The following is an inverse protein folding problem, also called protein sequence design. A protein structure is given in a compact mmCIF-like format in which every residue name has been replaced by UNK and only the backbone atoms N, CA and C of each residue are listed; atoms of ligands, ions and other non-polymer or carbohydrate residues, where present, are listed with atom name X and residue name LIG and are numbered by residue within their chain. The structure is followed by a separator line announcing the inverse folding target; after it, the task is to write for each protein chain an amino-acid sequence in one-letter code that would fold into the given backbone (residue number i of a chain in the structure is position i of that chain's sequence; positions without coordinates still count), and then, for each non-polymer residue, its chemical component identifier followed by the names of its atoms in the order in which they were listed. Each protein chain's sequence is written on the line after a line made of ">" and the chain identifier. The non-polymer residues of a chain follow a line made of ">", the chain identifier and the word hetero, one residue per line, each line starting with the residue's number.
data_IF_857475293892
#
_entry.id   IF_857475293892
#
_cell.length_a   1.000
_cell.length_b   1.000
_cell.length_c   1.000
_cell.angle_alpha   90.00
_cell.angle_beta   90.00
_cell.angle_gamma   90.00
#
_symmetry.space_group_name_H-M   'P 1'
#
loop_
_entity.id
_entity.type
_entity.pdbx_description
1 polymer ?
#
# COMPACT_ATOMS: atom_id res chain seq x y z
N UNK A 1 17.19 27.40 -16.19
CA UNK A 1 15.67 27.77 -15.66
C UNK A 1 14.98 27.51 -14.49
N UNK A 2 15.49 26.57 -13.92
CA UNK A 2 15.01 26.49 -12.60
C UNK A 2 15.55 27.29 -11.48
N UNK A 3 16.77 27.85 -11.60
CA UNK A 3 17.18 29.26 -10.83
C UNK A 3 16.78 30.56 -10.97
N UNK A 4 15.84 30.59 -12.17
CA UNK A 4 15.26 31.79 -13.10
C UNK A 4 16.54 32.39 -13.42
N UNK A 5 17.67 32.17 -13.81
CA UNK A 5 18.89 33.09 -14.45
C UNK A 5 18.59 33.20 -15.94
N UNK A 6 18.79 34.26 -16.39
CA UNK A 6 18.08 34.89 -17.24
C UNK A 6 19.20 34.43 -19.15
N UNK A 7 18.46 34.10 -19.77
CA UNK A 7 18.57 33.84 -21.06
C UNK A 7 18.39 31.97 -20.72
N UNK A 8 18.38 31.31 -19.34
CA UNK A 8 17.94 29.93 -19.64
C UNK A 8 16.40 29.49 -20.00
N UNK A 9 16.70 28.99 -21.39
CA UNK A 9 14.93 28.60 -21.50
C UNK A 9 14.90 26.66 -21.24
N UNK A 10 13.67 26.16 -21.12
CA UNK A 10 13.42 25.10 -20.75
C UNK A 10 13.86 24.14 -22.00
N UNK A 11 13.90 23.17 -21.22
CA UNK A 11 14.06 21.92 -22.26
C UNK A 11 13.10 20.41 -21.80
N UNK A 12 12.09 19.87 -22.36
CA UNK A 12 11.40 19.05 -22.02
C UNK A 12 12.69 17.63 -22.13
N UNK A 13 12.39 16.92 -20.63
CA UNK A 13 13.06 15.77 -20.36
C UNK A 13 12.12 14.74 -21.00
N UNK A 14 12.55 13.74 -22.33
CA UNK A 14 11.90 12.33 -22.79
C UNK A 14 11.68 11.16 -22.06
N UNK A 15 12.49 10.90 -20.65
CA UNK A 15 12.23 10.31 -19.60
C UNK A 15 11.50 10.45 -19.21
N UNK A 16 10.79 12.04 -18.56
CA UNK A 16 9.95 12.07 -17.35
C UNK A 16 8.71 11.95 -18.60
N UNK A 17 8.76 11.93 -20.13
CA UNK A 17 7.23 11.93 -20.43
C UNK A 17 6.87 10.62 -20.31
N UNK A 18 8.32 9.64 -21.04
CA UNK A 18 8.36 8.26 -21.14
C UNK A 18 7.50 7.49 -19.65
N UNK A 19 7.96 8.22 -18.57
CA UNK A 19 7.67 7.53 -16.99
C UNK A 19 6.23 8.24 -16.86
N UNK A 20 5.75 9.51 -17.00
CA UNK A 20 4.39 9.83 -17.46
C UNK A 20 3.50 9.23 -17.91
N UNK A 21 3.65 8.34 -19.32
CA UNK A 21 3.43 7.77 -20.01
C UNK A 21 2.72 6.50 -19.37
N UNK A 22 3.84 5.91 -18.66
CA UNK A 22 3.89 4.53 -17.94
C UNK A 22 2.81 4.48 -16.94
N UNK A 23 2.62 5.90 -16.18
CA UNK A 23 1.85 6.12 -15.19
C UNK A 23 0.40 6.00 -15.39
N UNK A 24 0.11 6.81 -16.54
CA UNK A 24 -1.14 7.01 -17.27
C UNK A 24 -1.20 5.70 -18.28
N UNK A 25 -0.76 4.88 -18.86
CA UNK A 25 -1.33 4.12 -18.96
C UNK A 25 -1.31 2.68 -17.61
N UNK A 26 -0.49 2.55 -16.79
CA UNK A 26 -1.27 1.93 -15.85
C UNK A 26 -2.21 2.04 -15.45
N UNK A 27 -2.81 3.33 -15.48
CA UNK A 27 -3.94 4.40 -14.46
C UNK A 27 -5.09 3.76 -15.73
N UNK A 28 -5.15 2.88 -16.66
CA UNK A 28 -5.56 2.73 -17.89
C UNK A 28 -5.83 4.29 -18.48
N UNK A 29 -5.43 5.59 -18.40
CA UNK A 29 -5.98 6.66 -18.94
C UNK A 29 -5.64 6.67 -21.00
N UNK A 30 -5.91 7.54 -21.35
CA UNK A 30 -5.87 7.69 -22.48
C UNK A 30 -4.56 8.36 -23.35
N UNK A 31 -3.33 8.21 -23.48
CA UNK A 31 -2.61 9.12 -24.18
C UNK A 31 -2.99 9.94 -24.71
N UNK A 32 -2.70 11.30 -25.16
CA UNK A 32 -3.58 12.46 -25.80
C UNK A 32 -2.30 13.43 -26.42
N UNK A 33 -2.37 14.15 -27.14
CA UNK A 33 -1.22 15.43 -27.74
C UNK A 33 -1.47 16.22 -26.67
N UNK A 34 -0.54 17.37 -25.74
CA UNK A 34 -0.55 17.87 -24.70
C UNK A 34 0.64 19.52 -24.76
N UNK A 35 -0.45 20.06 -24.38
CA UNK A 35 0.50 21.21 -24.24
C UNK A 35 1.45 21.88 -22.97
N UNK A 36 2.43 22.49 -23.04
CA UNK A 36 2.72 23.25 -21.19
C UNK A 36 2.45 24.55 -21.14
N UNK A 37 2.17 24.42 -20.04
CA UNK A 37 1.55 25.70 -19.55
C UNK A 37 3.00 26.71 -18.63
N UNK A 38 2.66 27.68 -17.96
CA UNK A 38 3.44 28.51 -17.36
C UNK A 38 2.19 28.63 -15.96
N UNK A 39 1.93 28.64 -15.12
CA UNK A 39 1.38 28.53 -13.41
C UNK A 39 1.80 29.35 -13.08
N UNK A 40 1.33 30.71 -13.09
CA UNK A 40 2.45 31.90 -12.30
C UNK A 40 1.98 31.64 -10.53
N UNK A 41 3.68 31.41 -9.98
CA UNK A 41 3.52 31.14 -8.64
C UNK A 41 4.67 32.01 -8.26
N UNK A 42 4.25 33.09 -6.78
CA UNK A 42 5.22 33.99 -6.53
C UNK A 42 5.69 32.95 -4.99
N UNK A 43 6.56 33.18 -4.96
CA UNK A 43 6.81 32.18 -3.80
C UNK A 43 8.62 31.71 -3.70
N UNK A 44 9.39 32.29 -2.20
CA UNK A 44 10.70 32.61 -2.44
C UNK A 44 11.59 30.50 -3.25
N UNK A 45 10.45 29.60 -3.11
CA UNK A 45 10.76 28.19 -3.67
C UNK A 45 10.59 27.85 -5.18
N UNK A 46 10.25 29.20 -5.91
CA UNK A 46 10.22 29.37 -7.07
C UNK A 46 10.94 30.63 -7.96
N UNK A 47 12.17 30.61 -8.32
CA UNK A 47 12.97 31.34 -8.12
C UNK A 47 12.57 32.41 -9.11
N UNK A 48 11.90 31.66 -10.65
CA UNK A 48 11.56 32.09 -12.00
C UNK A 48 10.23 32.63 -11.79
N UNK A 49 9.14 32.60 -10.79
CA UNK A 49 8.17 32.61 -10.27
C UNK A 49 7.00 32.53 -11.03
N UNK A 50 7.01 30.85 -11.80
CA UNK A 50 6.16 30.28 -12.57
C UNK A 50 6.74 28.68 -12.39
N UNK A 51 5.64 27.97 -12.36
CA UNK A 51 5.75 26.59 -12.66
C UNK A 51 5.99 25.98 -13.87
N UNK A 52 6.36 25.22 -14.61
CA UNK A 52 5.65 25.00 -15.64
C UNK A 52 4.87 23.26 -15.93
N UNK A 53 3.82 23.19 -15.92
CA UNK A 53 2.59 22.72 -15.71
C UNK A 53 1.69 21.89 -16.99
N UNK A 54 0.79 21.74 -17.30
CA UNK A 54 -0.25 21.19 -18.25
C UNK A 54 -1.56 21.67 -17.47
N UNK A 55 -2.62 22.45 -18.56
CA UNK A 55 -3.77 23.01 -17.89
C UNK A 55 -4.62 22.20 -18.66
N UNK A 56 -5.17 23.00 -19.83
CA UNK A 56 -6.84 22.27 -20.69
C UNK A 56 -6.16 21.20 -21.09
N UNK A 57 -4.98 20.84 -21.96
CA UNK A 57 -4.49 19.57 -22.77
C UNK A 57 -3.39 18.92 -22.10
N UNK A 58 -3.78 18.14 -21.16
CA UNK A 58 -2.72 17.19 -20.15
C UNK A 58 -2.26 15.91 -21.21
N UNK A 59 -1.43 15.13 -20.37
CA UNK A 59 -1.13 14.18 -21.02
C UNK A 59 -1.79 12.94 -21.32
N UNK A 60 -2.18 12.84 -20.33
CA UNK A 60 -2.79 11.68 -19.85
C UNK A 60 -4.21 11.99 -19.27
N UNK A 61 -5.10 11.34 -19.76
CA UNK A 61 -7.00 11.92 -19.71
C UNK A 61 -7.86 10.21 -19.41
N UNK A 62 -9.14 10.76 -18.82
CA UNK A 62 -10.16 9.03 -18.34
C UNK A 62 -9.43 8.04 -18.20
N UNK A 63 -8.54 8.26 -17.27
CA UNK A 63 -8.64 6.88 -16.71
C UNK A 63 -9.36 6.04 -15.79
N UNK A 64 -9.05 5.22 -15.04
CA UNK A 64 -9.43 4.71 -13.41
C UNK A 64 -8.45 3.32 -13.24
N UNK A 65 -8.66 3.53 -11.38
CA UNK A 65 -7.90 3.43 -10.78
C UNK A 65 -8.86 1.85 -10.16
N UNK A 66 -8.85 0.26 -10.15
CA UNK A 66 -9.80 -0.66 -9.83
C UNK A 66 -8.86 -0.73 -7.95
N UNK A 67 -10.03 -0.94 -7.31
CA UNK A 67 -9.32 -1.27 -5.60
C UNK A 67 -9.65 -2.78 -5.62
N UNK A 68 -9.25 -3.27 -5.12
CA UNK A 68 -9.09 -4.55 -4.37
C UNK A 68 -10.55 -5.02 -4.41
N UNK A 69 -11.74 -4.66 -3.87
CA UNK A 69 -12.93 -5.15 -4.38
C UNK A 69 -13.79 -4.65 -5.08
N UNK A 70 -13.00 -4.20 -6.39
CA UNK A 70 -13.26 -4.23 -7.45
C UNK A 70 -13.99 -3.12 -7.67
N UNK A 71 -14.35 -1.68 -6.63
CA UNK A 71 -14.60 -0.76 -7.22
C UNK A 71 -13.34 0.01 -8.08
N UNK A 72 -14.24 0.94 -9.00
CA UNK A 72 -13.12 1.71 -9.83
C UNK A 72 -13.49 3.19 -9.77
N UNK A 73 -12.35 3.92 -9.27
CA UNK A 73 -12.19 5.07 -9.20
C UNK A 73 -11.72 5.48 -10.47
N UNK A 74 -12.53 6.86 -10.64
CA UNK A 74 -11.83 7.54 -11.99
C UNK A 74 -10.65 8.37 -11.56
N UNK A 75 -10.18 8.32 -12.91
CA UNK A 75 -8.81 9.11 -12.78
C UNK A 75 -9.11 10.40 -13.93
N UNK A 76 -9.23 11.50 -13.66
CA UNK A 76 -9.46 12.65 -14.41
C UNK A 76 -8.58 12.99 -15.44
N UNK A 77 -7.14 13.11 -14.81
CA UNK A 77 -6.15 13.44 -15.67
C UNK A 77 -4.64 13.12 -14.52
N UNK A 78 -3.56 12.53 -15.08
CA UNK A 78 -2.55 12.75 -14.94
C UNK A 78 -1.58 13.25 -15.47
N UNK A 79 -1.07 14.45 -15.38
CA UNK A 79 -0.70 15.91 -15.91
C UNK A 79 0.90 16.06 -15.46
N UNK A 80 1.92 16.45 -16.21
CA UNK A 80 3.50 16.96 -16.39
C UNK A 80 3.66 18.37 -15.56
N UNK A 81 4.47 17.90 -13.98
CA UNK A 81 4.83 19.17 -13.51
C UNK A 81 6.09 19.22 -13.39
N UNK A 82 6.49 20.79 -12.98
CA UNK A 82 7.79 20.94 -12.58
C UNK A 82 7.80 20.91 -10.56
N UNK A 83 8.69 20.30 -9.80
CA UNK A 83 8.51 20.38 -8.59
C UNK A 83 9.22 22.24 -8.06
N UNK A 84 8.83 22.16 -6.96
CA UNK A 84 9.42 23.68 -6.37
C UNK A 84 10.60 23.31 -5.56
N UNK A 85 11.25 24.39 -4.90
CA UNK A 85 12.14 23.55 -4.15
C UNK A 85 11.71 23.45 -2.44
N UNK A 86 12.55 22.85 -1.51
CA UNK A 86 11.84 22.97 -0.14
C UNK A 86 12.36 24.14 0.67
N UNK A 87 11.14 24.66 1.07
CA UNK A 87 10.72 25.42 2.20
C UNK A 87 10.92 24.75 3.47
N UNK A 88 11.86 25.22 4.82
CA UNK A 88 12.18 24.70 5.91
C UNK A 88 11.97 25.91 6.74
N UNK A 89 11.07 26.28 7.80
CA UNK A 89 10.47 27.15 8.48
C UNK A 89 11.30 26.62 10.09
N UNK A 90 11.91 27.90 10.64
CA UNK A 90 12.35 27.90 11.77
C UNK A 90 11.99 28.92 12.90
N UNK A 91 12.09 28.75 14.10
CA UNK A 91 11.56 29.33 15.34
C UNK A 91 10.26 29.77 15.77
N UNK A 92 8.96 28.88 15.05
CA UNK A 92 7.98 28.80 15.12
C UNK A 92 7.23 27.60 15.50
N UNK A 93 6.24 27.67 16.13
CA UNK A 93 5.25 26.57 16.39
C UNK A 93 4.98 25.56 15.30
N UNK A 94 6.01 24.36 15.09
CA UNK A 94 4.90 23.76 13.94
C UNK A 94 4.75 23.41 12.56
N UNK A 95 6.35 24.04 12.28
CA UNK A 95 6.89 23.87 10.87
C UNK A 95 5.87 24.90 10.14
N UNK A 96 5.18 26.05 10.59
CA UNK A 96 4.69 26.85 9.46
C UNK A 96 5.92 28.03 9.31
N UNK A 97 5.60 28.64 8.30
CA UNK A 97 5.87 30.21 7.94
C UNK A 97 5.09 31.39 8.65
N UNK A 98 4.02 31.32 9.65
CA UNK A 98 3.57 32.12 10.24
C UNK A 98 4.64 32.12 11.92
N UNK A 99 4.74 33.04 11.83
CA UNK A 99 5.67 32.88 13.56
C UNK A 99 7.16 32.29 13.60
N UNK A 100 7.39 32.02 12.45
CA UNK A 100 8.87 31.69 12.52
C UNK A 100 10.00 33.04 12.09
N UNK A 101 10.86 32.65 12.22
CA UNK A 101 11.89 33.61 12.81
C UNK A 101 12.66 33.85 11.67
N UNK A 102 12.96 32.55 10.52
CA UNK A 102 13.34 32.61 9.28
C UNK A 102 13.35 31.17 8.63
N UNK A 103 13.13 31.73 7.61
CA UNK A 103 12.89 30.16 6.65
C UNK A 103 14.37 29.82 5.57
N UNK A 104 14.52 28.30 5.68
CA UNK A 104 15.86 28.36 4.93
C UNK A 104 15.06 27.52 3.71
N UNK A 105 15.82 27.75 2.33
CA UNK A 105 15.02 27.47 0.86
C UNK A 105 16.46 26.63 0.04
N UNK A 106 15.94 25.16 0.18
CA UNK A 106 16.69 23.83 -0.68
C UNK A 106 16.49 23.71 -2.28
N UNK A 107 17.07 24.45 -3.22
CA UNK A 107 16.98 24.70 -4.52
C UNK A 107 17.02 23.06 -4.99
N UNK A 108 17.88 22.01 -4.48
CA UNK A 108 17.91 21.07 -5.06
C UNK A 108 16.72 19.87 -5.47
N UNK A 109 15.88 20.22 -5.11
CA UNK A 109 14.46 19.55 -5.22
C UNK A 109 13.56 20.18 -6.84
N UNK A 110 13.95 21.61 -6.85
CA UNK A 110 13.54 22.54 -7.86
C UNK A 110 13.43 21.89 -9.12
N UNK A 111 12.76 22.35 -9.80
CA UNK A 111 12.81 21.31 -11.45
C UNK A 111 12.66 20.26 -11.66
N UNK A 112 12.46 19.17 -10.47
CA UNK A 112 12.52 17.80 -10.05
C UNK A 112 11.20 17.54 -11.04
N UNK A 113 11.25 16.46 -12.67
CA UNK A 113 9.72 16.20 -13.07
C UNK A 113 8.47 15.99 -11.86
N UNK A 114 7.48 16.05 -11.86
CA UNK A 114 6.16 15.36 -11.07
C UNK A 114 5.12 15.49 -11.20
N UNK A 115 4.56 14.74 -11.56
CA UNK A 115 2.99 13.76 -12.16
C UNK A 115 2.45 14.48 -10.83
N UNK A 116 1.45 15.46 -11.44
CA UNK A 116 -0.24 15.38 -10.49
C UNK A 116 -1.14 14.17 -11.27
N UNK A 117 -1.77 13.21 -10.16
CA UNK A 117 -2.79 12.22 -10.81
C UNK A 117 -3.93 13.38 -9.81
N UNK A 118 -4.81 13.56 -10.41
CA UNK A 118 -6.50 13.88 -10.13
C UNK A 118 -7.55 12.44 -10.29
N UNK A 119 -8.05 12.56 -8.64
CA UNK A 119 -9.11 11.68 -9.24
C UNK A 119 -10.84 12.60 -9.27
N UNK A 120 -11.50 11.05 -10.01
CA UNK A 120 -12.61 12.04 -9.78
C UNK A 120 -13.21 11.44 -8.68
N UNK A 121 -14.23 12.20 -8.17
CA UNK A 121 -14.76 12.30 -7.16
C UNK A 121 -15.82 10.96 -6.82
N UNK A 122 -15.45 10.08 -6.90
CA UNK A 122 -15.53 8.76 -6.80
C UNK A 122 -15.26 7.96 -5.27
N UNK A 123 -14.50 8.06 -4.32
CA UNK A 123 -14.48 7.52 -3.25
C UNK A 123 -15.35 8.27 -2.47
N UNK A 124 -15.90 7.38 -1.48
CA UNK A 124 -17.04 7.28 -0.65
C UNK A 124 -16.60 7.14 0.90
N UNK A 125 -15.41 6.64 1.62
CA UNK A 125 -15.27 5.99 2.57
C UNK A 125 -13.69 6.62 2.73
N UNK A 126 -13.48 6.56 4.18
CA UNK A 126 -11.96 6.96 4.36
C UNK A 126 -11.06 5.18 4.07
N UNK A 127 -11.81 3.82 4.06
CA UNK A 127 -11.21 3.14 3.90
C UNK A 127 -10.74 3.26 2.50
N UNK A 128 -11.69 3.44 1.27
CA UNK A 128 -11.04 3.44 -0.03
C UNK A 128 -10.71 4.41 -0.23
N UNK A 129 -10.37 5.20 0.09
CA UNK A 129 -9.07 6.16 0.08
C UNK A 129 -7.51 6.16 0.75
N UNK A 130 -7.57 4.95 1.53
CA UNK A 130 -6.76 4.04 2.30
C UNK A 130 -5.80 3.79 0.66
N UNK A 131 -7.07 2.20 0.47
CA UNK A 131 -7.02 1.66 -0.84
C UNK A 131 -6.49 2.01 -2.00
N UNK A 132 -6.84 3.24 -2.24
CA UNK A 132 -6.60 3.98 -3.61
C UNK A 132 -5.00 4.49 -3.46
N UNK A 133 -5.08 5.54 -2.57
CA UNK A 133 -3.63 5.24 -2.37
C UNK A 133 -2.43 4.40 -2.02
N UNK A 134 -2.68 3.13 -1.69
CA UNK A 134 -1.85 1.87 -1.57
C UNK A 134 -1.58 1.53 -2.43
N UNK A 135 -2.77 1.35 -3.46
CA UNK A 135 -2.78 0.71 -5.21
C UNK A 135 -2.32 1.34 -5.55
N UNK A 136 -2.26 2.94 -5.64
CA UNK A 136 -1.42 3.84 -6.42
C UNK A 136 -0.10 3.84 -6.50
N UNK A 137 0.00 3.79 -4.98
CA UNK A 137 1.99 3.55 -4.38
C UNK A 137 2.37 2.38 -5.33
N UNK A 138 1.53 1.12 -5.05
CA UNK A 138 2.56 0.10 -5.68
C UNK A 138 2.23 0.28 -7.26
N UNK A 139 1.49 0.70 -7.97
CA UNK A 139 1.32 1.24 -9.25
C UNK A 139 2.78 2.07 -9.49
N UNK A 140 2.85 2.67 -8.82
CA UNK A 140 4.46 3.75 -9.15
C UNK A 140 5.45 3.28 -9.29
N UNK A 141 5.33 2.42 -8.35
CA UNK A 141 6.68 1.45 -7.29
C UNK A 141 6.99 0.46 -8.94
N UNK A 142 5.86 -0.03 -9.05
CA UNK A 142 6.14 -1.69 -10.29
C UNK A 142 6.44 -1.11 -11.60
N UNK A 143 5.88 0.93 -11.75
CA UNK A 143 6.21 1.45 -13.14
C UNK A 143 7.66 2.22 -12.88
N UNK A 144 8.28 2.09 -12.22
CA UNK A 144 9.63 2.88 -11.34
C UNK A 144 9.25 4.48 -11.65
N UNK A 145 8.49 4.74 -11.39
CA UNK A 145 8.46 6.14 -11.68
C UNK A 145 8.39 7.13 -10.55
N UNK A 146 8.82 6.03 -9.26
CA UNK A 146 9.02 6.76 -7.45
C UNK A 146 9.14 5.82 -6.88
N UNK A 147 9.68 6.34 -6.02
CA UNK A 147 10.01 5.03 -4.64
C UNK A 147 8.92 5.21 -3.89
N UNK A 148 8.10 6.13 -3.89
CA UNK A 148 6.21 6.52 -3.37
C UNK A 148 6.48 6.73 -2.02
N UNK A 149 7.86 7.10 -1.56
CA UNK A 149 7.64 7.50 0.07
C UNK A 149 7.08 8.75 0.72
N UNK A 150 5.82 8.82 0.88
CA UNK A 150 5.19 10.14 1.67
C UNK A 150 5.74 10.48 2.29
N UNK A 151 6.56 9.92 3.90
CA UNK A 151 7.65 10.70 4.62
C UNK A 151 8.78 11.26 4.35
N UNK A 152 9.30 11.09 2.80
CA UNK A 152 10.52 11.54 2.53
C UNK A 152 9.55 13.10 1.19
N UNK A 153 8.67 12.81 1.03
CA UNK A 153 8.02 13.75 0.59
C UNK A 153 8.08 12.80 -1.34
N UNK A 154 8.31 12.18 -1.55
CA UNK A 154 8.59 11.99 -3.05
C UNK A 154 7.22 11.07 -3.19
N UNK A 155 6.08 11.21 -2.43
CA UNK A 155 4.85 11.21 -2.82
C UNK A 155 4.01 11.93 -1.85
N UNK A 156 3.20 12.38 -2.45
CA UNK A 156 1.91 13.54 -1.64
C UNK A 156 0.92 13.59 -1.80
N UNK A 157 -0.02 13.65 -0.94
CA UNK A 157 -1.52 13.26 -0.77
C UNK A 157 -2.48 14.65 -0.54
N UNK A 158 -3.29 15.14 -1.43
CA UNK A 158 -4.12 16.27 -0.56
C UNK A 158 -5.69 15.22 -0.95
N UNK A 159 -6.32 15.61 -0.12
CA UNK A 159 -7.62 15.18 0.13
C UNK A 159 -8.66 16.25 -0.07
N UNK A 160 -9.34 16.43 -1.20
CA UNK A 160 -10.95 16.95 -1.51
C UNK A 160 -11.72 16.21 -0.57
N UNK A 161 -12.15 16.99 0.55
CA UNK A 161 -14.01 16.19 1.31
C UNK A 161 -14.68 17.25 0.72
N UNK A 162 -16.09 16.67 0.42
CA UNK A 162 -17.09 17.40 0.80
C UNK A 162 -18.37 16.05 1.81
N UNK A 163 -19.97 16.54 2.32
CA UNK A 163 -20.32 15.64 2.49
C UNK A 163 -22.11 15.76 1.88
N UNK A 164 -22.60 15.03 1.73
CA UNK A 164 -24.20 15.55 1.00
C UNK A 164 -24.98 14.18 1.79
N UNK A 165 -26.18 14.44 1.38
CA UNK A 165 -27.20 13.90 1.52
C UNK A 165 -27.29 12.62 0.08
N UNK A 166 -27.51 11.44 0.56
CA UNK A 166 -27.88 10.31 -0.42
C UNK A 166 -28.82 10.73 -1.40
N UNK A 167 -28.32 10.94 -2.73
CA UNK A 167 -29.47 11.43 -3.77
C UNK A 167 -29.51 13.14 -4.30
N UNK A 168 -28.09 13.87 -3.43
CA UNK A 168 -27.97 15.12 -3.78
C UNK A 168 -26.79 15.09 -4.38
N UNK A 169 -26.72 16.71 -4.65
CA UNK A 169 -25.18 16.99 -5.66
C UNK A 169 -24.41 17.12 -4.27
N UNK A 170 -22.63 17.32 -4.95
CA UNK A 170 -21.78 17.23 -4.20
C UNK A 170 -22.02 18.32 -3.26
N UNK A 171 -21.72 18.18 -1.85
CA UNK A 171 -21.56 20.19 -0.99
C UNK A 171 -20.27 20.24 -1.21
N UNK A 172 -19.93 21.58 -0.23
CA UNK A 172 -18.95 22.21 -0.70
C UNK A 172 -17.61 21.59 0.42
N UNK A 173 -16.58 21.65 -0.49
CA UNK A 173 -15.34 20.74 -0.54
C UNK A 173 -14.32 21.43 0.07
N UNK A 174 -13.59 20.77 0.92
CA UNK A 174 -12.57 21.49 2.09
C UNK A 174 -11.45 20.70 1.16
N UNK A 175 -10.40 21.17 0.93
CA UNK A 175 -8.35 20.50 0.58
C UNK A 175 -8.17 20.39 2.28
N UNK A 176 -7.30 19.16 2.06
CA UNK A 176 -6.63 19.05 3.46
C UNK A 176 -5.22 18.80 2.71
N UNK A 177 -4.43 19.10 3.38
CA UNK A 177 -2.50 19.15 3.00
C UNK A 177 -2.31 18.95 4.17
N UNK A 178 -0.81 18.19 4.45
CA UNK A 178 -0.15 18.05 5.12
C UNK A 178 -0.25 16.27 5.83
N UNK A 179 -0.75 15.66 4.57
CA UNK A 179 -1.41 13.84 4.82
C UNK A 179 0.09 12.97 4.60
N UNK A 180 0.72 12.68 5.61
CA UNK A 180 2.19 12.17 5.06
C UNK A 180 2.30 11.04 5.35
N UNK A 181 0.95 9.56 5.65
CA UNK A 181 0.89 8.28 5.84
C UNK A 181 -0.49 8.36 4.73
N UNK A 182 -0.31 6.88 4.69
CA UNK A 182 -2.13 6.23 4.53
C UNK A 182 -2.74 5.72 5.76
N UNK A 183 -2.37 6.10 6.73
CA UNK A 183 -3.33 6.14 8.45
C UNK A 183 -3.58 7.33 8.67
N UNK A 184 -3.04 8.66 8.19
CA UNK A 184 -3.58 10.00 8.48
C UNK A 184 -4.29 10.25 7.42
N UNK A 185 -4.68 10.04 6.16
CA UNK A 185 -5.57 9.67 5.09
C UNK A 185 -6.49 9.33 5.44
N UNK A 186 -6.96 8.53 6.18
CA UNK A 186 -7.95 7.65 6.80
C UNK A 186 -8.65 8.82 7.55
N UNK A 187 -7.72 9.01 8.50
CA UNK A 187 -8.12 9.57 9.92
C UNK A 187 -8.11 11.86 9.33
N UNK A 188 -7.52 11.97 8.88
CA UNK A 188 -8.02 13.17 8.35
C UNK A 188 -9.73 13.61 7.43
N UNK A 189 -9.85 12.15 6.87
CA UNK A 189 -11.04 12.37 6.51
C UNK A 189 -11.91 12.15 7.12
N UNK A 190 -12.19 11.30 7.49
CA UNK A 190 -12.93 10.77 9.07
C UNK A 190 -13.14 12.03 9.97
N UNK A 191 -12.37 12.34 10.02
CA UNK A 191 -12.71 14.04 10.88
C UNK A 191 -13.37 15.16 10.34
N UNK A 192 -12.91 15.74 8.83
CA UNK A 192 -13.00 16.18 8.39
C UNK A 192 -14.78 16.13 7.72
N UNK A 193 -15.18 14.75 7.31
CA UNK A 193 -16.82 14.65 7.10
C UNK A 193 -17.51 14.88 8.30
N UNK A 194 -16.79 14.45 9.45
CA UNK A 194 -17.61 14.85 10.98
C UNK A 194 -17.81 16.18 11.45
N UNK A 195 -16.50 17.10 11.06
CA UNK A 195 -16.34 18.25 11.19
C UNK A 195 -17.58 19.20 10.46
N UNK A 196 -17.55 18.78 9.21
CA UNK A 196 -18.65 19.13 7.89
C UNK A 196 -19.92 19.17 8.30
N UNK A 197 -20.21 17.83 8.52
CA UNK A 197 -21.62 16.84 9.36
C UNK A 197 -22.02 18.00 10.19
N UNK A 198 -21.32 17.88 11.54
CA UNK A 198 -21.66 18.56 12.30
C UNK A 198 -21.68 20.64 12.22
N UNK A 199 -21.10 20.67 11.37
CA UNK A 199 -21.69 22.66 11.04
C UNK A 199 -23.05 22.09 10.47
N UNK A 200 -23.09 21.32 9.33
CA UNK A 200 -24.70 21.12 8.77
C UNK A 200 -25.80 20.88 9.60
N UNK A 201 -26.02 19.85 10.84
CA UNK A 201 -26.59 19.68 11.43
C UNK A 201 -27.13 20.52 12.43
N UNK A 202 -25.73 21.81 12.80
CA UNK A 202 -25.96 22.80 13.53
C UNK A 202 -27.03 23.88 12.66
N UNK A 203 -26.97 23.91 11.44
CA UNK A 203 -27.54 24.81 10.71
C UNK A 203 -26.45 25.87 9.88
N UNK A 204 -25.12 25.52 10.35
CA UNK A 204 -24.37 26.23 9.65
C UNK A 204 -24.01 25.84 8.14
N UNK A 205 -22.98 26.53 7.69
CA UNK A 205 -22.51 26.84 6.03
C UNK A 205 -21.28 26.00 6.35
N UNK A 206 -20.66 24.86 5.33
CA UNK A 206 -19.44 24.69 5.30
C UNK A 206 -18.96 25.27 4.04
N UNK A 207 -17.63 26.33 4.54
CA UNK A 207 -16.98 27.29 3.64
C UNK A 207 -16.08 26.39 3.15
N UNK A 208 -15.99 27.25 1.55
CA UNK A 208 -14.43 26.42 0.99
C UNK A 208 -13.63 26.98 1.27
N UNK A 209 -12.02 25.71 1.72
CA UNK A 209 -11.25 26.31 2.42
C UNK A 209 -10.16 25.61 2.04
N UNK A 210 -8.71 25.87 2.49
CA UNK A 210 -7.51 25.07 2.51
C UNK A 210 -7.42 24.76 3.95
N UNK A 211 -7.22 23.24 4.50
CA UNK A 211 -7.47 23.12 6.04
C UNK A 211 -5.96 21.98 5.84
N UNK A 212 -5.00 21.86 7.03
CA UNK A 212 -3.95 21.49 6.91
C UNK A 212 -4.55 20.17 8.43
N UNK A 213 -3.46 19.19 7.95
CA UNK A 213 -4.07 18.04 9.25
C UNK A 213 -3.11 18.07 9.73
N UNK A 214 -2.79 18.36 11.43
CA UNK A 214 -2.15 18.50 12.50
C UNK A 214 -1.96 16.83 13.12
N UNK A 215 -1.16 16.09 13.49
CA UNK A 215 -0.63 14.40 13.79
C UNK A 215 -0.63 14.62 14.98
N UNK A 216 -0.39 15.72 15.37
CA UNK A 216 -0.83 15.67 17.48
C UNK A 216 -1.52 15.76 18.08
N UNK A 217 -2.62 16.58 17.17
CA UNK A 217 -3.91 16.64 17.95
C UNK A 217 -5.17 16.09 17.35
N UNK A 218 -4.96 15.37 15.55
CA UNK A 218 -5.74 14.50 15.33
C UNK A 218 -6.44 14.97 14.32
N UNK A 219 -6.41 16.75 14.64
CA UNK A 219 -7.60 17.80 13.42
C UNK A 219 -7.12 18.16 12.59
N UNK A 220 -8.08 18.80 11.75
CA UNK A 220 -7.89 19.60 10.68
C UNK A 220 -8.05 21.06 11.03
N UNK A 221 -7.02 21.47 10.51
CA UNK A 221 -6.87 23.66 10.90
C UNK A 221 -6.75 24.23 9.38
N UNK A 222 -7.55 25.23 9.86
CA UNK A 222 -7.54 26.12 8.67
C UNK A 222 -6.57 26.77 8.13
N UNK A 223 -5.85 26.25 6.83
CA UNK A 223 -4.83 27.11 6.41
C UNK A 223 -4.92 28.73 6.11
N UNK A 224 -6.08 28.64 5.08
CA UNK A 224 -6.13 29.64 4.13
C UNK A 224 -7.36 29.61 3.66
N UNK A 225 -8.63 30.79 3.57
CA UNK A 225 -9.80 30.68 3.23
C UNK A 225 -9.59 30.75 1.70
N UNK A 226 -10.46 30.22 0.67
CA UNK A 226 -10.17 30.56 -0.68
C UNK A 226 -11.47 31.74 -1.13
N UNK A 227 -10.98 32.83 -0.57
CA UNK A 227 -11.87 34.20 -1.17
C UNK A 227 -11.33 34.24 -2.32
N UNK A 228 -10.11 33.92 -2.77
CA UNK A 228 -9.94 34.05 -3.67
C UNK A 228 -9.32 33.01 -4.76
N UNK A 229 -10.28 32.33 -5.30
CA UNK A 229 -9.12 31.09 -6.38
C UNK A 229 -7.98 32.09 -7.04
N UNK A 230 -7.02 31.04 -6.67
CA UNK A 230 -5.42 31.66 -7.06
C UNK A 230 -5.77 31.72 -8.53
N UNK A 231 -5.70 32.89 -9.40
CA UNK A 231 -5.74 33.46 -10.33
C UNK A 231 -3.63 33.05 -10.94
N UNK A 232 -3.82 31.85 -11.48
CA UNK A 232 -2.35 31.33 -11.74
C UNK A 232 -1.99 32.06 -12.76
N UNK A 233 -3.15 32.73 -13.80
CA UNK A 233 -2.92 33.41 -15.01
C UNK A 233 -2.26 32.46 -15.79
N UNK A 234 -2.51 31.09 -16.15
CA UNK A 234 -2.29 30.04 -17.06
C UNK A 234 -2.04 30.98 -18.34
N UNK A 235 -0.67 30.60 -18.93
CA UNK A 235 -0.80 30.74 -20.13
C UNK A 235 0.66 29.82 -21.49
N UNK A 236 0.08 29.52 -22.25
CA UNK A 236 1.16 28.74 -23.25
C UNK A 236 2.56 29.24 -22.73
N UNK A 237 3.69 27.69 -22.39
CA UNK A 237 4.74 28.43 -22.09
C UNK A 237 5.64 28.57 -23.70
N UNK A 238 6.10 29.56 -23.99
CA UNK A 238 6.55 29.88 -25.44
C UNK A 238 7.62 28.95 -26.14
N UNK A 239 8.63 28.36 -25.02
CA UNK A 239 9.87 27.48 -25.07
C UNK A 239 9.90 26.38 -25.38
N UNK A 240 8.17 25.34 -24.83
CA UNK A 240 8.12 24.32 -25.29
C UNK A 240 7.10 24.06 -26.18
N UNK A 241 7.52 23.15 -27.49
CA UNK A 241 6.40 23.11 -28.50
C UNK A 241 5.41 22.34 -28.21
N UNK A 242 4.04 21.73 -28.38
CA UNK A 242 2.78 21.00 -28.56
C UNK A 242 3.32 19.54 -28.14
N UNK A 243 3.49 18.56 -27.38
CA UNK A 243 4.17 16.93 -27.94
C UNK A 243 3.16 16.62 -28.22
N UNK A 244 3.22 15.56 -29.06
CA UNK A 244 2.31 14.68 -29.89
C UNK A 244 3.10 13.05 -29.88
N UNK A 245 2.80 12.09 -29.03
CA UNK A 245 3.29 11.05 -29.02
C UNK A 245 2.92 10.12 -29.90
N UNK A 246 3.37 9.37 -30.78
CA UNK A 246 3.55 8.47 -31.83
C UNK A 246 2.65 7.37 -30.87
N UNK A 247 1.96 6.92 -31.98
CA UNK A 247 1.53 5.51 -31.68
C UNK A 247 2.28 4.64 -31.34
N UNK A 248 3.76 4.40 -32.17
CA UNK A 248 4.65 3.43 -32.12
C UNK A 248 5.47 3.77 -29.98
N UNK A 249 4.99 4.99 -30.33
CA UNK A 249 5.62 5.28 -29.30
C UNK A 249 5.01 5.19 -27.80
N UNK A 250 3.84 5.36 -27.92
CA UNK A 250 2.86 4.95 -27.16
C UNK A 250 3.09 3.21 -26.86
N UNK A 251 2.57 2.43 -27.99
CA UNK A 251 3.09 0.82 -27.80
C UNK A 251 3.99 0.72 -27.41
N UNK A 252 5.05 0.72 -27.92
CA UNK A 252 6.38 0.30 -26.89
C UNK A 252 6.61 0.51 -25.90
N UNK A 253 6.12 2.04 -25.12
CA UNK A 253 5.58 2.15 -23.69
C UNK A 253 4.84 1.11 -23.15
N UNK A 254 3.70 0.92 -23.82
CA UNK A 254 2.77 0.22 -22.66
C UNK A 254 3.12 -1.43 -22.97
N UNK A 255 4.00 -1.89 -24.07
CA UNK A 255 4.79 -2.94 -24.28
C UNK A 255 5.82 -3.50 -23.10
N UNK A 256 6.36 -2.37 -22.82
CA UNK A 256 7.54 -2.24 -21.51
C UNK A 256 6.94 -1.92 -19.95
N UNK A 257 5.49 -2.23 -20.32
CA UNK A 257 4.57 -2.07 -18.72
C UNK A 257 5.35 -3.63 -17.93
N UNK A 258 5.42 -3.63 -16.69
CA UNK A 258 5.60 -4.61 -16.27
C UNK A 258 4.12 -5.39 -15.62
N UNK A 259 3.88 -6.61 -15.11
CA UNK A 259 2.94 -7.00 -14.40
C UNK A 259 2.04 -6.19 -13.32
N UNK A 260 1.46 -5.44 -12.98
CA UNK A 260 0.82 -4.53 -12.44
C UNK A 260 0.48 -5.68 -10.82
N UNK A 261 0.24 -4.62 -9.58
CA UNK A 261 0.28 -5.39 -8.52
C UNK A 261 -0.87 -6.20 -8.27
N UNK A 262 -2.06 -5.90 -9.25
CA UNK A 262 -3.30 -6.66 -9.12
C UNK A 262 -3.32 -7.50 -10.00
N UNK A 263 -2.64 -7.79 -10.96
CA UNK A 263 -2.54 -9.06 -11.91
C UNK A 263 -1.72 -9.87 -11.04
N UNK A 264 -0.69 -9.55 -10.29
CA UNK A 264 0.51 -10.11 -9.77
C UNK A 264 -0.34 -11.13 -8.11
N UNK A 265 -1.41 -10.27 -7.50
CA UNK A 265 -2.26 -10.91 -7.01
C UNK A 265 -2.73 -11.89 -7.20
N UNK A 266 -3.78 -11.50 -8.22
CA UNK A 266 -4.39 -12.88 -9.14
C UNK A 266 -3.66 -13.83 -9.61
N UNK A 267 -2.29 -14.19 -9.77
CA UNK A 267 -1.51 -14.91 -10.75
C UNK A 267 -0.92 -15.56 -9.32
N UNK A 268 -0.99 -14.84 -8.06
CA UNK A 268 -0.69 -15.51 -6.49
C UNK A 268 -1.78 -16.07 -5.94
N UNK A 269 -2.83 -15.67 -6.55
CA UNK A 269 -4.40 -16.42 -5.89
C UNK A 269 -4.43 -17.88 -6.38
N UNK A 270 -4.42 -17.59 -8.02
CA UNK A 270 -4.27 -18.77 -8.79
C UNK A 270 -3.65 -19.77 -8.44
N UNK A 271 -2.19 -19.47 -7.91
CA UNK A 271 -1.27 -20.59 -7.64
C UNK A 271 -1.54 -21.03 -6.24
N UNK A 272 -2.21 -20.25 -5.16
CA UNK A 272 -2.28 -20.51 -3.94
C UNK A 272 -3.16 -20.88 -3.23
N UNK A 273 -4.53 -20.76 -3.87
CA UNK A 273 -5.39 -20.56 -3.76
C UNK A 273 -6.26 -19.29 -2.65
N UNK A 274 -5.56 -18.91 -2.25
CA UNK A 274 -6.39 -17.20 -1.68
C UNK A 274 -6.58 -16.15 -2.52
N UNK A 275 -7.67 -15.88 -1.60
CA UNK A 275 -8.37 -14.53 -2.37
C UNK A 275 -7.53 -13.41 -2.94
N UNK A 276 -7.25 -12.58 -3.67
CA UNK A 276 -6.58 -11.67 -4.58
C UNK A 276 -6.58 -10.76 -3.29
N UNK A 277 -7.22 -10.28 -2.65
CA UNK A 277 -7.53 -9.32 -1.72
C UNK A 277 -7.37 -9.54 -0.38
N UNK A 278 -7.16 -10.93 0.02
CA UNK A 278 -6.61 -11.37 1.29
C UNK A 278 -5.36 -10.38 1.79
N UNK A 279 -5.73 -10.01 3.03
CA UNK A 279 -3.98 -9.19 3.26
C UNK A 279 -2.76 -9.88 3.03
N UNK A 280 -2.85 -11.58 3.27
CA UNK A 280 -1.21 -12.16 2.90
C UNK A 280 -1.12 -11.85 1.35
N UNK A 281 -1.79 -11.78 0.31
CA UNK A 281 -1.45 -11.56 -0.77
C UNK A 281 -1.21 -9.92 -1.06
N UNK A 282 -1.99 -9.14 -0.86
CA UNK A 282 -1.52 -7.99 -0.33
C UNK A 282 0.17 -7.83 0.01
N UNK A 283 0.24 -8.11 0.71
CA UNK A 283 1.11 -7.57 1.61
C UNK A 283 2.64 -8.34 1.05
N UNK A 284 2.66 -10.04 0.49
CA UNK A 284 3.60 -10.69 -0.05
C UNK A 284 3.82 -9.52 -1.29
N UNK A 285 2.96 -9.39 -2.15
CA UNK A 285 3.30 -8.29 -3.24
C UNK A 285 3.48 -7.34 -3.44
N UNK A 286 3.00 -6.49 -2.09
CA UNK A 286 3.65 -4.74 -1.93
C UNK A 286 4.96 -4.97 -1.65
N UNK A 287 5.90 -6.11 -0.70
CA UNK A 287 6.81 -6.28 -0.70
C UNK A 287 7.69 -6.69 -1.74
N UNK A 288 6.95 -7.10 -3.14
CA UNK A 288 7.62 -8.05 -4.18
C UNK A 288 7.85 -9.21 -3.92
N UNK A 289 7.57 -10.10 -3.00
CA UNK A 289 7.89 -11.35 -2.66
C UNK A 289 6.99 -12.23 -3.25
N UNK A 290 6.12 -12.19 -4.33
CA UNK A 290 5.46 -13.07 -4.96
C UNK A 290 6.07 -13.75 -5.59
N UNK A 291 6.65 -13.68 -6.31
CA UNK A 291 7.53 -14.47 -7.56
C UNK A 291 8.60 -15.14 -6.86
N UNK A 292 9.39 -14.95 -5.19
CA UNK A 292 9.85 -16.11 -4.48
C UNK A 292 8.94 -17.10 -4.51
N UNK A 293 7.60 -16.86 -3.75
CA UNK A 293 6.53 -17.61 -3.16
C UNK A 293 5.95 -18.91 -4.59
N UNK A 294 6.23 -17.99 -5.92
CA UNK A 294 6.05 -19.56 -6.49
C UNK A 294 7.28 -19.87 -7.28
N UNK A 295 8.60 -19.11 -7.14
CA UNK A 295 9.49 -20.26 -7.18
C UNK A 295 9.48 -21.41 -5.93
N UNK A 296 8.89 -21.27 -5.24
CA UNK A 296 9.31 -22.08 -4.18
C UNK A 296 8.37 -23.24 -4.77
N UNK A 297 6.88 -23.07 -5.66
CA UNK A 297 6.10 -23.99 -5.94
C UNK A 297 6.70 -25.15 -7.19
N UNK A 298 7.62 -24.00 -8.25
CA UNK A 298 8.27 -24.60 -9.37
C UNK A 298 9.30 -25.55 -8.50
N UNK A 299 10.20 -25.23 -7.68
CA UNK A 299 10.76 -26.21 -6.72
C UNK A 299 10.27 -27.60 -6.08
N UNK A 300 8.97 -27.50 -6.92
CA UNK A 300 7.98 -28.88 -5.71
C UNK A 300 7.48 -28.22 -4.54
N UNK A 301 7.50 -27.62 -3.79
CA UNK A 301 7.24 -27.23 -2.38
C UNK A 301 5.53 -26.33 -2.64
N UNK A 302 4.75 -26.84 -1.23
CA UNK A 302 3.32 -26.10 -1.12
C UNK A 302 3.69 -24.77 -1.04
N UNK A 303 2.92 -24.04 -1.78
CA UNK A 303 3.07 -22.49 -2.40
C UNK A 303 2.07 -21.84 -1.66
N UNK A 304 0.74 -22.54 -1.15
CA UNK A 304 -0.11 -22.17 -0.01
C UNK A 304 0.60 -21.53 1.47
N UNK A 305 1.88 -22.86 1.74
CA UNK A 305 2.83 -22.55 2.84
C UNK A 305 3.39 -22.03 2.92
N UNK A 306 3.68 -21.68 1.61
CA UNK A 306 5.37 -20.75 1.37
C UNK A 306 4.76 -19.14 1.77
N UNK A 307 3.47 -19.03 1.13
CA UNK A 307 3.09 -17.89 0.96
C UNK A 307 2.90 -16.96 2.75
N UNK A 308 2.36 -18.04 3.68
CA UNK A 308 2.79 -17.80 4.84
C UNK A 308 3.73 -17.73 5.47
N UNK A 309 4.61 -18.19 5.72
CA UNK A 309 5.88 -18.50 5.77
C UNK A 309 6.13 -17.08 5.43
N UNK A 310 6.65 -16.54 3.89
CA UNK A 310 6.92 -15.45 3.39
C UNK A 310 6.56 -14.11 4.19
N UNK A 311 5.08 -14.28 4.29
CA UNK A 311 4.44 -13.26 5.32
C UNK A 311 4.94 -12.82 6.33
N UNK A 312 5.57 -14.26 7.10
CA UNK A 312 5.80 -14.07 8.66
C UNK A 312 7.02 -13.43 8.86
N UNK A 313 8.14 -14.44 7.70
CA UNK A 313 9.39 -14.23 8.46
C UNK A 313 10.54 -13.39 8.27
N UNK A 314 9.78 -12.09 6.66
CA UNK A 314 10.61 -11.75 6.27
C UNK A 314 9.50 -10.50 5.47
N UNK A 315 10.13 -9.55 6.53
CA UNK A 315 9.89 -8.02 5.86
C UNK A 315 10.24 -7.92 4.76
N UNK A 316 11.81 -7.96 4.29
CA UNK A 316 12.41 -7.72 3.07
C UNK A 316 12.57 -8.98 2.06
N UNK A 317 13.38 -8.54 0.97
CA UNK A 317 13.56 -10.28 -0.11
C UNK A 317 14.28 -11.48 0.42
N UNK A 318 13.21 -12.48 0.54
CA UNK A 318 14.08 -14.17 1.33
C UNK A 318 15.35 -13.80 0.96
N UNK A 319 15.91 -14.19 1.58
CA UNK A 319 17.60 -14.76 1.60
C UNK A 319 17.54 -16.42 1.59
N UNK A 320 16.69 -17.32 1.82
CA UNK A 320 17.35 -18.37 1.60
C UNK A 320 16.65 -19.04 -0.13
N UNK A 321 17.17 -19.79 -0.31
CA UNK A 321 17.17 -20.42 -1.58
C UNK A 321 15.78 -21.21 -2.09
N UNK A 322 14.78 -20.81 -2.91
CA UNK A 322 13.76 -21.12 -2.80
C UNK A 322 13.26 -23.01 -2.65
N UNK A 323 14.30 -24.04 -3.05
CA UNK A 323 14.58 -25.02 -2.93
C UNK A 323 14.72 -25.14 -1.55
N UNK A 324 14.92 -24.96 -0.90
CA UNK A 324 15.52 -25.47 0.42
C UNK A 324 13.91 -24.82 1.39
N UNK A 325 13.48 -24.08 1.14
CA UNK A 325 11.86 -23.84 1.70
C UNK A 325 10.73 -23.99 1.02
N UNK A 326 11.00 -25.15 -0.29
CA UNK A 326 10.30 -25.73 -0.44
C UNK A 326 9.88 -27.55 -0.14
N UNK A 327 11.44 -27.90 -0.02
CA UNK A 327 11.44 -29.38 0.70
C UNK A 327 11.31 -29.03 2.69
N UNK A 328 10.79 -27.59 3.16
CA UNK A 328 10.37 -27.60 4.35
C UNK A 328 8.48 -27.33 4.42
N UNK A 329 8.05 -27.01 3.52
CA UNK A 329 7.08 -27.10 2.88
C UNK A 329 6.32 -28.13 2.68
N UNK A 330 6.75 -28.95 1.96
CA UNK A 330 6.75 -30.14 1.60
C UNK A 330 5.89 -31.59 2.86
N UNK A 331 7.42 -30.98 4.03
CA UNK A 331 7.52 -31.56 4.87
C UNK A 331 6.69 -31.39 6.03
N UNK A 332 6.07 -29.90 6.32
CA UNK A 332 5.36 -29.56 6.70
C UNK A 332 3.04 -30.34 5.88
N UNK A 333 3.22 -30.08 5.27
CA UNK A 333 2.27 -31.01 3.89
C UNK A 333 1.88 -32.41 4.80
N UNK A 334 3.23 -32.50 4.52
CA UNK A 334 3.15 -34.39 4.55
C UNK A 334 3.12 -34.38 5.83
N UNK A 335 3.32 -33.72 7.40
CA UNK A 335 2.71 -34.27 8.64
C UNK A 335 4.03 -34.70 9.07
N UNK A 336 5.42 -34.56 8.56
CA UNK A 336 6.40 -34.37 9.25
C UNK A 336 6.90 -33.54 10.02
N UNK A 337 6.53 -32.34 10.22
CA UNK A 337 6.74 -30.94 10.88
C UNK A 337 5.37 -30.84 11.35
N UNK A 338 5.12 -30.25 13.21
CA UNK A 338 4.02 -29.30 13.38
C UNK A 338 4.42 -27.48 12.18
N UNK A 339 3.07 -26.83 12.45
CA UNK A 339 3.26 -26.01 12.08
C UNK A 339 4.62 -24.40 13.07
N UNK A 340 4.48 -25.12 14.18
CA UNK A 340 5.97 -24.53 14.98
C UNK A 340 6.54 -25.13 14.97
N UNK A 341 6.54 -26.69 14.76
CA UNK A 341 8.41 -26.72 14.26
C UNK A 341 8.56 -26.08 12.78
N UNK A 342 8.00 -26.08 11.61
CA UNK A 342 8.22 -26.38 10.50
C UNK A 342 8.83 -23.84 10.89
N UNK A 343 8.06 -23.33 11.45
CA UNK A 343 8.41 -21.93 11.71
C UNK A 343 9.76 -22.40 12.74
N UNK A 344 9.85 -22.73 13.43
CA UNK A 344 11.74 -22.59 13.81
C UNK A 344 12.87 -23.42 13.16
N UNK A 345 12.77 -24.38 12.14
CA UNK A 345 13.15 -24.68 10.88
C UNK A 345 13.55 -23.43 10.02
N UNK A 346 12.46 -22.72 9.60
CA UNK A 346 12.45 -21.23 8.70
C UNK A 346 13.46 -20.18 9.10
N UNK A 347 13.43 -20.30 10.91
CA UNK A 347 14.40 -19.35 11.62
C UNK A 347 15.53 -19.65 11.88
N UNK A 348 16.00 -20.90 11.40
CA UNK A 348 17.30 -21.21 11.13
C UNK A 348 18.11 -21.47 9.76
N UNK A 349 16.90 -21.91 8.63
CA UNK A 349 17.12 -21.88 7.57
C UNK A 349 17.77 -19.95 6.98
N UNK A 350 16.93 -19.16 7.91
CA UNK A 350 17.44 -17.74 7.81
C UNK A 350 18.74 -17.47 8.30
N UNK A 351 18.92 -17.98 9.75
CA UNK A 351 19.95 -17.69 9.97
C UNK A 351 21.48 -18.17 9.41
N UNK A 352 21.32 -19.35 8.79
CA UNK A 352 22.42 -19.94 7.85
C UNK A 352 22.63 -19.50 6.19
N UNK A 353 21.25 -18.75 5.98
CA UNK A 353 21.25 -18.64 4.65
C UNK A 353 20.78 -19.72 3.40
N UNK A 354 20.25 -21.00 3.82
CA UNK A 354 19.62 -22.18 3.82
C UNK A 354 20.33 -23.15 4.43
N UNK A 355 19.95 -24.06 3.69
CA UNK A 355 20.65 -25.26 4.48
C UNK A 355 19.47 -26.56 3.95
N UNK A 356 19.75 -27.64 4.67
CA UNK A 356 18.75 -28.88 4.62
C UNK A 356 17.33 -28.67 5.63
N UNK A 357 16.00 -28.65 5.37
CA UNK A 357 15.33 -28.53 6.31
C UNK A 357 15.22 -29.84 7.03
N UNK A 358 15.43 -31.06 6.73
CA UNK A 358 15.43 -32.35 7.24
C UNK A 358 16.42 -32.87 7.90
N UNK A 359 18.03 -32.29 7.81
CA UNK A 359 18.74 -31.98 8.56
C UNK A 359 18.51 -31.28 9.72
N UNK A 360 17.93 -30.13 9.78
CA UNK A 360 17.94 -28.99 10.85
C UNK A 360 16.88 -29.35 11.65
N UNK A 361 15.69 -29.63 11.19
CA UNK A 361 14.59 -30.76 11.74
C UNK A 361 14.93 -31.58 12.82
N UNK A 362 15.76 -33.07 12.12
CA UNK A 362 16.67 -33.91 12.84
C UNK A 362 17.49 -33.42 14.09
N UNK A 363 18.38 -32.45 13.42
CA UNK A 363 18.88 -31.42 14.70
C UNK A 363 18.18 -31.04 15.58
N UNK A 364 17.56 -30.69 15.31
CA UNK A 364 16.11 -29.95 16.70
C UNK A 364 15.63 -30.81 17.16
N UNK A 365 15.51 -32.17 17.05
CA UNK A 365 14.44 -33.34 17.62
C UNK A 365 13.66 -33.75 17.28
N UNK A 366 13.07 -32.56 16.13
CA UNK A 366 11.70 -32.25 15.39
C UNK A 366 11.37 -34.14 15.10
N UNK A 367 10.11 -34.48 15.23
CA UNK A 367 9.75 -35.78 14.67
C UNK A 367 8.04 -35.55 15.04
N UNK A 368 7.03 -35.54 13.90
CA UNK A 368 5.95 -35.80 14.16
C UNK A 368 5.95 -37.00 14.89
N UNK A 369 4.81 -37.43 15.92
CA UNK A 369 4.16 -38.17 16.40
C UNK A 369 3.32 -38.75 14.93
N UNK A 370 3.30 -40.12 14.77
CA UNK A 370 2.89 -41.46 13.91
C UNK A 370 1.13 -40.94 14.85
N UNK A 371 0.15 -41.56 13.44
CA UNK A 371 -1.04 -41.11 14.04
C UNK A 371 -1.87 -41.66 15.20
N UNK A 372 -1.41 -43.35 15.21
CA UNK A 372 -1.84 -43.90 16.13
C UNK A 372 -0.78 -43.73 17.67
N UNK A 373 0.33 -42.86 17.41
CA UNK A 373 1.13 -42.32 18.58
C UNK A 373 -0.02 -41.36 19.56
N UNK A 374 -0.23 -40.23 18.35
CA UNK A 374 -0.93 -39.02 18.97
C UNK A 374 -2.49 -39.33 19.05
N UNK A 375 -3.06 -40.79 18.83
CA UNK A 375 -4.32 -41.05 19.57
C UNK A 375 -4.14 -41.55 20.70
N UNK A 376 -3.32 -42.42 21.10
CA UNK A 376 -2.67 -42.78 22.39
C UNK A 376 -2.81 -41.60 23.69
N UNK A 377 -1.71 -40.59 22.96
CA UNK A 377 -1.70 -38.98 23.74
C UNK A 377 -2.86 -38.33 24.21
N UNK A 378 -3.72 -38.39 22.64
CA UNK A 378 -5.00 -38.08 23.36
C UNK A 378 -6.36 -38.30 24.33
N UNK A 379 -5.95 -39.77 24.16
CA UNK A 379 -7.11 -40.79 25.02
C UNK A 379 -6.06 -40.40 26.14
N UNK A 380 -4.74 -40.10 26.52
CA UNK A 380 -4.35 -40.35 28.04
C UNK A 380 -4.47 -38.99 28.79
N UNK A 381 -4.46 -37.76 27.90
CA UNK A 381 -4.92 -36.43 27.54
C UNK A 381 -6.55 -36.50 28.87
N UNK A 382 -7.48 -36.51 28.10
CA UNK A 382 -8.73 -37.08 28.18
C UNK A 382 -8.60 -37.77 29.34
N UNK A 383 -7.83 -38.80 29.99
CA UNK A 383 -7.92 -38.94 31.29
C UNK A 383 -7.64 -38.78 32.64
N UNK A 384 -6.69 -37.61 31.90
CA UNK A 384 -5.70 -37.20 33.14
C UNK A 384 -6.75 -35.97 33.24
N UNK A 385 -7.21 -35.60 32.44
CA UNK A 385 -8.07 -33.94 32.44
C UNK A 385 -9.97 -34.18 32.19
N UNK A 386 -10.51 -34.96 33.14
CA UNK A 386 -11.55 -35.54 32.94
C UNK A 386 -12.49 -34.20 33.01
N UNK A 387 -12.46 -33.47 34.20
CA UNK A 387 -13.60 -32.44 34.52
C UNK A 387 -12.78 -31.60 33.06
N UNK A 388 -12.56 -31.04 32.59
CA UNK A 388 -12.09 -29.97 31.36
C UNK A 388 -12.86 -31.07 30.19
N UNK A 389 -12.80 -32.76 30.04
CA UNK A 389 -12.99 -33.28 29.05
C UNK A 389 -15.02 -33.70 29.14
N UNK A 390 -15.34 -33.63 30.52
CA UNK A 390 -16.95 -33.61 29.99
C UNK A 390 -17.10 -32.04 30.44
N UNK A 391 -16.41 -30.89 30.32
CA UNK A 391 -17.22 -29.81 29.83
C UNK A 391 -17.30 -29.29 28.17
N UNK A 392 -16.54 -30.00 27.95
CA UNK A 392 -16.16 -29.78 26.55
C UNK A 392 -17.17 -30.64 25.78
N UNK A 393 -17.31 -31.92 26.70
CA UNK A 393 -18.78 -32.69 25.85
C UNK A 393 -19.79 -32.34 26.24
N UNK A 394 -19.85 -31.54 27.53
CA UNK A 394 -21.48 -30.34 27.29
C UNK A 394 -21.37 -29.31 26.56
N UNK A 395 -20.57 -29.16 25.61
CA UNK A 395 -20.53 -28.10 24.63
C UNK A 395 -19.86 -26.78 25.06
N UNK A 396 -19.39 -26.92 26.29
CA UNK A 396 -18.25 -25.99 26.57
C UNK A 396 -17.12 -25.29 25.40
N UNK A 397 -16.91 -24.30 24.74
CA UNK A 397 -15.92 -24.52 23.70
C UNK A 397 -14.21 -23.86 24.38
N UNK A 398 -14.62 -23.31 25.71
CA UNK A 398 -13.39 -22.89 26.23
C UNK A 398 -12.90 -23.98 26.66
N UNK A 399 -13.09 -24.86 27.04
CA UNK A 399 -12.49 -26.44 27.41
C UNK A 399 -11.74 -27.07 26.44
N UNK A 400 -12.09 -27.28 24.94
CA UNK A 400 -11.34 -27.37 24.17
C UNK A 400 -9.90 -26.72 24.14
N UNK A 401 -9.19 -25.79 24.64
CA UNK A 401 -8.22 -24.91 24.69
C UNK A 401 -7.59 -25.78 25.87
N UNK A 402 -7.97 -26.13 26.99
CA UNK A 402 -6.81 -26.39 27.74
C UNK A 402 -7.00 -28.42 27.23
N UNK A 403 -8.06 -28.77 27.41
CA UNK A 403 -7.31 -30.04 26.02
C UNK A 403 -6.08 -30.02 25.16
N UNK A 404 -6.43 -29.72 24.65
CA UNK A 404 -5.41 -29.15 22.86
C UNK A 404 -4.11 -29.19 24.04
N UNK A 405 -4.44 -28.09 24.99
CA UNK A 405 -2.86 -27.83 25.86
C UNK A 405 -2.25 -28.89 26.55
N UNK A 406 -3.28 -29.93 27.29
CA UNK A 406 -2.55 -30.92 28.21
C UNK A 406 -2.06 -32.04 26.85
N UNK A 407 -2.62 -32.54 25.49
CA UNK A 407 -2.17 -32.99 24.72
C UNK A 407 -1.20 -32.45 24.40
N UNK A 408 -0.65 -31.14 23.84
CA UNK A 408 0.54 -30.42 23.44
C UNK A 408 1.47 -30.49 24.53
N UNK A 409 1.29 -30.56 26.17
CA UNK A 409 2.06 -31.10 26.94
C UNK A 409 3.09 -32.45 26.93
N UNK A 410 1.75 -33.19 27.11
CA UNK A 410 2.40 -34.54 26.52
C UNK A 410 2.70 -34.91 25.94
N UNK A 411 2.82 -34.80 24.62
CA UNK A 411 3.59 -34.87 23.53
C UNK A 411 4.58 -33.91 23.10
N UNK A 412 5.44 -33.10 24.21
CA UNK A 412 6.66 -31.98 24.77
C UNK A 412 6.16 -31.34 22.87
N UNK A 413 5.42 -30.75 22.26
CA UNK A 413 5.01 -29.99 21.46
C UNK A 413 5.32 -30.66 20.00
N UNK A 414 5.02 -32.07 19.85
CA UNK A 414 5.88 -32.91 18.90
C UNK A 414 3.78 -33.28 17.72
N UNK A 415 2.86 -32.73 18.49
CA UNK A 415 1.70 -33.08 18.16
C UNK A 415 1.21 -31.66 17.49
N UNK A 416 0.26 -32.04 16.18
CA UNK A 416 -0.27 -31.12 15.50
C UNK A 416 -1.69 -30.42 15.78
N UNK A 417 -1.88 -29.54 16.39
CA UNK A 417 -3.19 -28.86 16.97
C UNK A 417 -4.08 -29.05 16.44
N UNK A 418 -4.56 -29.16 15.19
CA UNK A 418 -5.63 -29.28 14.23
C UNK A 418 -5.86 -30.88 14.29
N UNK A 419 -4.94 -31.74 13.81
CA UNK A 419 -5.15 -32.96 14.12
C UNK A 419 -6.16 -33.35 15.72
N UNK A 420 -5.06 -32.69 16.38
CA UNK A 420 -5.45 -33.39 17.81
C UNK A 420 -7.04 -32.74 17.78
N UNK A 421 -7.41 -31.68 18.00
CA UNK A 421 -8.33 -31.04 17.86
C UNK A 421 -9.70 -31.74 16.94
N UNK A 422 -8.92 -32.09 15.49
CA UNK A 422 -9.89 -33.40 14.88
C UNK A 422 -9.99 -34.25 15.78
N UNK A 423 -9.29 -35.22 16.37
CA UNK A 423 -9.30 -36.66 17.72
C UNK A 423 -9.89 -36.34 18.25
N UNK A 424 -9.92 -34.95 19.26
CA UNK A 424 -10.73 -34.50 20.26
C UNK A 424 -12.07 -34.56 20.04
N UNK A 425 -12.49 -33.85 18.75
CA UNK A 425 -14.21 -33.99 18.09
C UNK A 425 -14.57 -35.30 17.73
N UNK A 426 -13.29 -36.07 17.29
CA UNK A 426 -14.19 -37.64 16.69
C UNK A 426 -14.18 -38.58 17.98
N UNK A 427 -13.93 -38.14 19.23
CA UNK A 427 -14.12 -39.08 20.41
C UNK A 427 -15.01 -38.23 21.42
N UNK A 428 -15.68 -37.48 20.97
CA UNK A 428 -16.99 -36.37 21.54
C UNK A 428 -18.11 -37.59 21.38
N UNK A 429 -18.89 -38.04 22.17
CA UNK A 429 -19.83 -39.07 22.45
C UNK A 429 -21.18 -38.62 21.56
#
# INVERSE_FOLDING_TARGET
>A
VTLGLPGALPVLNRQAVELAMRIGLALNCSIRPCTFHRKNYFYPDMPKAYQISQYDQPLNVDGFLALPDGTRIGIERAHIEEDTGKSTHFGGSGGRIHGSDYSLIDFNRAGVPLVEIVSRPDIRTAEQARQYVTELRGILLAVEASDAKMEEGSMRVDANVSVHKPGTELGTRCEIKNVNSVRSIGRAIEYEARRQIDLLEAGDEVRQETRHWDEGDGRTHTLRTKEDADDYRYFLEPDLVPLSPSQEWIDAVRAALPMLPAARRTRLAEATGVAPDSEVAMVVVDRGQDDYVLAVGEAGGDVARALVHVKEAWADSPTVPAADLAKLTTMEVGGALTATQAKAVVAELIANGGGDAQQIAAAKGFEALGADDLGAVVDQAIAENGEAWSKFCAGEGKAMGALVGAVMKLSQGKADGKAVTALLNSRRP
#
